data_IF_244372740104
#
_entry.id   IF_244372740104
#
_cell.length_a   1.000
_cell.length_b   1.000
_cell.length_c   1.000
_cell.angle_alpha   90.00
_cell.angle_beta   90.00
_cell.angle_gamma   90.00
#
_symmetry.space_group_name_H-M   'P 1'
#
loop_
_entity.id
_entity.type
_entity.pdbx_description
1 polymer ?
#
# COMPACT_ATOMS: atom_id res chain seq x y z
N UNK A 1 15.72 28.34 7.21
CA UNK A 1 16.84 27.14 6.97
C UNK A 1 16.11 26.98 4.77
N UNK A 2 16.91 26.56 4.38
CA UNK A 2 16.86 26.05 2.94
C UNK A 2 17.02 24.62 2.75
N UNK A 3 15.71 24.25 2.81
CA UNK A 3 15.63 22.80 3.08
C UNK A 3 14.89 21.82 1.43
N UNK A 4 15.50 20.97 0.71
CA UNK A 4 14.97 20.36 -0.56
C UNK A 4 14.95 18.73 -0.07
N UNK A 5 13.56 18.29 -0.72
CA UNK A 5 13.24 17.23 -0.65
C UNK A 5 13.72 16.44 -2.06
N UNK A 6 13.87 15.06 -2.06
CA UNK A 6 14.21 14.03 -3.31
C UNK A 6 13.14 13.28 -3.02
N UNK A 7 12.30 12.86 -3.69
CA UNK A 7 11.92 11.88 -3.88
C UNK A 7 11.72 10.86 -5.30
N UNK A 8 12.63 9.34 -5.04
CA UNK A 8 13.42 8.97 -5.45
C UNK A 8 12.53 7.98 -6.57
N UNK A 9 11.70 7.21 -6.07
CA UNK A 9 10.86 5.81 -6.41
C UNK A 9 9.60 5.84 -5.81
N UNK A 10 8.94 7.34 -5.04
CA UNK A 10 7.72 6.86 -4.58
C UNK A 10 6.39 7.29 -5.84
N UNK A 11 5.21 6.17 -5.71
CA UNK A 11 4.34 6.65 -6.85
C UNK A 11 2.78 7.40 -6.07
N UNK A 12 2.56 6.89 -5.05
CA UNK A 12 2.27 7.35 -4.09
C UNK A 12 2.68 8.96 -3.01
N UNK A 13 1.90 9.61 -3.13
CA UNK A 13 2.87 11.08 -1.72
C UNK A 13 3.63 10.03 -0.82
N UNK A 14 4.57 10.43 -0.28
CA UNK A 14 5.77 10.22 0.22
C UNK A 14 5.22 10.76 2.03
N UNK A 15 4.41 10.29 2.60
CA UNK A 15 4.00 10.78 4.18
C UNK A 15 5.01 11.14 4.47
N UNK A 16 6.52 10.53 4.88
CA UNK A 16 7.66 11.08 5.54
C UNK A 16 8.11 12.06 4.83
N UNK A 17 8.20 12.26 3.98
CA UNK A 17 8.54 13.84 3.14
C UNK A 17 7.13 15.07 3.42
N UNK A 18 6.34 14.04 3.42
CA UNK A 18 5.33 15.34 3.65
C UNK A 18 4.99 15.88 5.34
N UNK A 19 5.58 15.00 5.98
CA UNK A 19 5.77 15.37 7.87
C UNK A 19 7.09 16.58 8.03
N UNK A 20 7.80 16.12 7.04
CA UNK A 20 9.38 16.85 6.83
C UNK A 20 8.98 18.26 6.74
N UNK A 21 8.66 18.62 5.29
CA UNK A 21 8.04 19.42 4.95
C UNK A 21 6.92 20.26 5.41
N UNK A 22 5.89 19.78 6.13
CA UNK A 22 5.18 20.27 7.38
C UNK A 22 5.43 20.81 8.91
N UNK A 23 6.45 19.98 9.10
CA UNK A 23 7.85 20.71 10.06
C UNK A 23 8.41 22.09 9.94
N UNK A 24 9.39 21.88 9.04
CA UNK A 24 10.23 22.81 8.19
C UNK A 24 9.33 23.91 7.97
N UNK A 25 8.16 24.08 7.01
CA UNK A 25 7.38 25.02 6.66
C UNK A 25 6.75 26.07 7.92
N UNK A 26 6.54 24.93 9.22
CA UNK A 26 5.83 25.70 10.47
C UNK A 26 6.77 26.22 10.81
N UNK A 27 8.29 26.12 11.19
CA UNK A 27 9.28 26.76 11.55
C UNK A 27 9.34 28.40 10.71
N UNK A 28 8.97 28.08 9.64
CA UNK A 28 9.23 29.61 8.52
C UNK A 28 10.73 28.93 7.44
N UNK A 29 10.92 27.96 7.79
CA UNK A 29 11.58 27.53 6.65
C UNK A 29 11.41 27.17 5.10
N UNK A 30 11.81 27.42 4.14
CA UNK A 30 11.84 27.34 2.64
C UNK A 30 12.29 25.79 2.61
N UNK A 31 11.43 25.20 1.51
CA UNK A 31 10.66 23.75 1.44
C UNK A 31 10.47 24.05 -0.12
N UNK A 32 11.04 23.03 -0.83
CA UNK A 32 10.80 22.66 -2.69
C UNK A 32 11.65 21.85 -2.59
N UNK A 33 11.29 20.73 -3.60
CA UNK A 33 11.85 19.74 -4.55
C UNK A 33 13.27 20.21 -4.66
N UNK A 34 14.30 19.17 -4.80
CA UNK A 34 15.82 19.77 -5.30
C UNK A 34 15.86 19.48 -6.54
N UNK A 35 16.23 20.52 -6.89
CA UNK A 35 16.58 21.09 -8.61
C UNK A 35 17.73 21.33 -9.20
N UNK A 36 19.05 20.38 -9.18
CA UNK A 36 20.34 21.16 -9.97
C UNK A 36 20.30 22.24 -10.51
N UNK A 37 19.70 22.62 -11.06
CA UNK A 37 19.52 23.67 -12.21
C UNK A 37 19.02 25.04 -11.48
N UNK A 38 18.11 25.03 -10.65
CA UNK A 38 17.73 25.67 -10.20
C UNK A 38 18.40 25.92 -8.81
N UNK A 39 18.61 25.20 -7.62
CA UNK A 39 19.62 25.08 -6.69
C UNK A 39 21.43 25.24 -7.01
N UNK A 40 21.61 25.64 -8.08
CA UNK A 40 23.13 25.06 -8.26
C UNK A 40 23.38 26.57 -7.85
N UNK A 41 23.23 27.56 -7.31
CA UNK A 41 23.86 28.69 -6.36
C UNK A 41 23.06 29.18 -5.37
N UNK A 42 22.19 27.55 -4.97
CA UNK A 42 21.50 27.88 -3.71
C UNK A 42 22.56 27.64 -2.27
N UNK A 43 22.41 28.25 -1.48
CA UNK A 43 23.16 27.48 0.17
C UNK A 43 22.06 26.65 0.87
N UNK A 44 21.62 25.67 0.25
CA UNK A 44 21.19 24.47 0.57
C UNK A 44 21.73 24.53 2.39
N UNK A 45 20.66 24.01 3.17
CA UNK A 45 21.09 23.39 4.36
C UNK A 45 20.79 22.11 4.58
N UNK A 46 19.87 21.78 4.00
CA UNK A 46 19.52 20.20 4.44
C UNK A 46 18.88 19.72 3.15
N UNK A 47 18.77 18.34 2.84
CA UNK A 47 18.12 17.56 1.81
C UNK A 47 17.64 16.48 2.39
N UNK A 48 16.66 16.25 2.20
CA UNK A 48 16.02 14.90 2.93
C UNK A 48 15.32 14.00 1.61
N UNK A 49 16.40 12.97 1.35
CA UNK A 49 15.54 11.77 0.71
C UNK A 49 15.17 11.05 0.96
N UNK A 50 14.20 10.14 0.44
CA UNK A 50 13.53 9.13 0.48
C UNK A 50 13.29 8.26 -0.45
N UNK A 51 13.64 6.87 -0.51
CA UNK A 51 13.98 5.60 -1.28
C UNK A 51 13.33 4.55 -0.44
N UNK A 52 12.29 3.81 -1.36
CA UNK A 52 10.95 3.01 -1.07
C UNK A 52 11.84 1.48 -1.50
N UNK A 53 12.30 1.65 -2.81
CA UNK A 53 12.52 0.20 -2.98
C UNK A 53 14.46 0.01 -3.42
N UNK A 54 15.09 -1.24 -2.86
CA UNK A 54 16.31 -1.45 -2.90
C UNK A 54 17.19 -1.55 -4.29
N UNK A 55 16.11 -1.81 -5.15
CA UNK A 55 16.36 -1.76 -6.74
C UNK A 55 16.53 -0.71 -7.04
N UNK A 56 16.25 0.32 -6.81
CA UNK A 56 16.01 1.38 -7.60
C UNK A 56 17.38 2.11 -7.18
N UNK A 57 17.94 2.83 -8.32
CA UNK A 57 19.08 3.26 -8.34
C UNK A 57 19.26 4.57 -7.47
N UNK A 58 20.09 5.06 -6.79
CA UNK A 58 20.47 6.25 -5.78
C UNK A 58 20.43 7.73 -6.72
N UNK A 59 19.58 8.72 -6.41
CA UNK A 59 20.18 10.17 -6.61
C UNK A 59 21.37 10.32 -6.60
N UNK A 60 21.88 11.04 -7.49
CA UNK A 60 23.63 11.19 -7.79
C UNK A 60 24.08 12.98 -7.69
N UNK A 61 22.93 13.89 -7.78
CA UNK A 61 22.93 15.32 -8.02
C UNK A 61 23.09 15.84 -7.07
N UNK A 62 23.01 15.00 -5.69
CA UNK A 62 23.16 15.98 -4.05
C UNK A 62 23.99 17.36 -4.13
N UNK A 63 23.50 18.06 -3.50
CA UNK A 63 24.11 19.78 -3.44
C UNK A 63 25.04 19.27 -2.30
N UNK A 64 26.18 20.28 -2.30
CA UNK A 64 27.43 20.36 -0.75
C UNK A 64 26.44 21.04 0.45
N UNK A 65 25.42 20.17 1.34
CA UNK A 65 24.62 19.95 2.14
C UNK A 65 24.80 19.29 3.34
N UNK A 66 23.66 18.95 4.48
CA UNK A 66 23.79 17.56 4.89
C UNK A 66 22.45 17.01 4.61
N UNK A 67 22.72 15.88 4.27
CA UNK A 67 22.32 14.58 3.55
C UNK A 67 21.29 13.83 4.30
N UNK A 68 20.25 13.81 4.58
CA UNK A 68 19.61 12.78 5.32
C UNK A 68 18.78 11.88 4.52
N UNK A 69 18.86 10.58 4.14
CA UNK A 69 18.28 9.71 3.69
C UNK A 69 17.61 8.41 4.65
N UNK A 70 16.14 8.31 4.32
CA UNK A 70 15.28 7.31 4.72
C UNK A 70 14.63 6.61 3.54
N UNK A 71 13.61 5.96 4.48
CA UNK A 71 12.71 4.55 3.69
C UNK A 71 14.15 3.53 3.48
N UNK A 72 13.12 2.71 3.19
CA UNK A 72 13.35 1.03 3.15
C UNK A 72 14.60 0.35 2.20
N UNK A 73 14.49 1.46 1.33
CA UNK A 73 15.49 1.65 0.10
C UNK A 73 16.98 1.48 0.86
N UNK A 74 16.96 2.75 1.40
CA UNK A 74 18.45 2.78 2.10
C UNK A 74 18.21 2.37 3.37
N UNK A 75 17.81 2.10 4.35
CA UNK A 75 17.55 1.69 5.72
C UNK A 75 16.35 0.68 5.76
N UNK A 76 16.06 -0.23 6.34
CA UNK A 76 14.71 -0.77 7.32
C UNK A 76 14.43 0.13 8.17
N UNK A 77 14.83 -0.06 9.34
CA UNK A 77 15.23 0.19 10.52
C UNK A 77 15.31 2.01 10.49
N UNK A 78 15.41 2.87 9.53
CA UNK A 78 15.31 4.28 9.59
C UNK A 78 14.06 4.75 10.07
N UNK A 79 13.75 5.70 11.17
CA UNK A 79 13.01 6.67 11.52
C UNK A 79 13.13 7.75 11.21
N UNK A 80 12.05 8.68 11.41
CA UNK A 80 12.08 9.84 11.39
C UNK A 80 11.96 10.49 12.88
N UNK A 81 12.48 11.74 13.05
CA UNK A 81 12.33 11.83 14.71
C UNK A 81 10.75 12.35 15.20
N UNK A 82 10.63 12.37 16.33
CA UNK A 82 9.42 12.13 16.74
C UNK A 82 8.69 13.07 16.16
N UNK A 83 9.46 14.16 16.54
CA UNK A 83 8.70 15.68 16.61
C UNK A 83 8.38 15.49 14.90
N UNK A 84 8.63 15.20 14.20
CA UNK A 84 8.16 14.97 12.34
C UNK A 84 7.43 13.91 12.55
N UNK A 85 7.14 12.50 13.21
CA UNK A 85 6.53 11.78 13.01
C UNK A 85 5.27 11.85 13.45
N UNK A 86 5.18 12.39 14.77
CA UNK A 86 3.66 12.91 15.71
C UNK A 86 2.74 13.50 14.78
N UNK A 87 3.41 14.45 13.55
CA UNK A 87 2.34 15.84 12.39
C UNK A 87 1.57 14.80 12.27
N UNK A 88 0.34 15.07 12.24
CA UNK A 88 -0.91 14.57 10.98
C UNK A 88 -1.31 15.45 10.53
N UNK A 89 -1.04 16.88 10.51
CA UNK A 89 -1.22 17.73 9.52
C UNK A 89 -0.06 17.50 7.66
N UNK A 90 -0.44 16.83 7.19
CA UNK A 90 0.26 16.46 5.86
C UNK A 90 0.33 17.99 5.03
N UNK A 91 1.43 18.08 4.41
CA UNK A 91 1.72 18.96 3.44
C UNK A 91 1.68 18.32 2.09
N UNK A 92 -0.08 18.54 1.79
CA UNK A 92 -0.32 18.17 0.55
C UNK A 92 0.33 18.99 -0.70
N UNK A 93 0.54 20.09 -0.48
CA UNK A 93 1.32 21.43 -1.16
C UNK A 93 2.72 21.10 -2.55
N UNK A 94 3.25 19.85 -1.85
CA UNK A 94 4.29 19.08 -2.46
C UNK A 94 3.63 18.41 -3.39
N UNK A 95 2.68 17.55 -3.46
CA UNK A 95 1.96 16.51 -4.03
C UNK A 95 1.44 16.98 -4.78
N UNK A 96 0.84 18.06 -5.22
CA UNK A 96 -0.67 19.09 -5.72
C UNK A 96 -1.50 18.24 -6.83
N UNK A 97 -0.92 17.20 -7.36
CA UNK A 97 -1.58 16.46 -8.54
C UNK A 97 -2.59 15.23 -7.72
N UNK A 98 -2.23 15.55 -6.19
CA UNK A 98 -3.17 14.34 -5.81
C UNK A 98 -4.29 14.65 -5.15
N UNK A 99 -5.40 14.73 -4.97
CA UNK A 99 -6.86 14.77 -4.51
C UNK A 99 -7.30 13.37 -3.71
N UNK A 100 -6.66 13.09 -2.58
CA UNK A 100 -7.11 12.16 -2.19
C UNK A 100 -6.33 12.53 -0.82
N UNK A 101 -6.64 12.04 0.62
CA UNK A 101 -6.33 11.67 2.06
C UNK A 101 -5.53 11.00 2.26
N UNK A 102 -4.67 10.44 2.25
CA UNK A 102 -3.36 9.39 2.55
C UNK A 102 -4.33 9.19 4.34
N UNK A 103 -4.43 7.91 5.22
CA UNK A 103 -4.76 7.83 6.15
C UNK A 103 -3.72 6.30 6.78
N UNK A 104 -3.52 6.40 8.09
CA UNK A 104 -3.35 5.37 9.21
C UNK A 104 -4.46 5.35 10.25
N UNK A 105 -4.95 4.08 10.67
CA UNK A 105 -5.50 4.11 11.37
C UNK A 105 -4.44 2.77 12.39
N UNK A 106 -3.80 2.40 12.04
CA UNK A 106 -2.67 1.33 12.60
C UNK A 106 -1.12 1.13 11.59
N UNK A 107 -0.18 0.40 12.49
CA UNK A 107 0.83 0.61 12.17
C UNK A 107 1.36 -1.23 12.81
N UNK A 108 2.41 -1.53 11.95
CA UNK A 108 2.72 -2.98 12.20
C UNK A 108 1.65 -3.79 11.69
N UNK A 109 1.72 -5.38 12.23
CA UNK A 109 1.02 -6.18 11.10
C UNK A 109 1.02 -7.53 12.63
N UNK A 110 -0.03 -8.29 12.59
CA UNK A 110 -0.46 -9.79 13.10
C UNK A 110 0.32 -10.83 12.73
N UNK A 111 0.67 -10.23 11.43
CA UNK A 111 1.41 -11.78 10.66
C UNK A 111 2.67 -11.74 10.52
N UNK A 112 3.66 -12.57 10.63
CA UNK A 112 5.64 -12.67 9.96
C UNK A 112 5.55 -13.13 8.96
N UNK A 113 5.06 -12.75 7.74
CA UNK A 113 5.43 -13.34 6.46
C UNK A 113 6.66 -13.24 6.09
N UNK A 114 7.26 -14.39 5.69
CA UNK A 114 8.60 -14.32 5.10
C UNK A 114 9.28 -13.76 4.02
N UNK A 115 8.00 -13.27 3.44
CA UNK A 115 8.31 -12.02 2.08
C UNK A 115 7.98 -10.79 2.41
N UNK A 116 7.88 -10.52 3.90
CA UNK A 116 7.37 -9.39 4.19
C UNK A 116 8.20 -8.40 5.20
N UNK A 117 8.54 -7.24 4.97
CA UNK A 117 9.14 -6.29 5.97
C UNK A 117 8.51 -5.57 6.73
N UNK A 118 7.08 -5.56 6.73
CA UNK A 118 5.98 -4.86 7.83
C UNK A 118 6.73 -5.74 9.40
N UNK A 119 6.60 -6.64 9.24
CA UNK A 119 7.10 -6.82 11.06
C UNK A 119 8.56 -6.68 11.44
N UNK A 120 10.08 -6.58 10.53
CA UNK A 120 10.76 -5.84 11.08
C UNK A 120 10.92 -4.76 11.20
N UNK A 121 10.46 -3.80 10.23
CA UNK A 121 10.12 -2.19 9.92
C UNK A 121 9.34 -1.70 10.83
N UNK A 122 7.85 -2.33 11.19
CA UNK A 122 7.01 -1.81 12.33
C UNK A 122 6.48 -2.35 13.13
N UNK A 123 6.82 -3.69 13.35
CA UNK A 123 6.90 -4.43 14.34
C UNK A 123 5.44 -4.99 14.80
N UNK A 124 4.91 -5.15 15.77
CA UNK A 124 3.55 -5.77 16.42
C UNK A 124 2.26 -5.01 15.74
N UNK A 125 1.54 -4.90 15.56
CA UNK A 125 0.20 -4.51 14.77
C UNK A 125 0.03 -3.33 16.32
N UNK A 126 -0.08 -1.99 16.17
CA UNK A 126 -1.07 -1.25 17.23
C UNK A 126 -1.82 0.42 16.33
N UNK A 127 -2.43 0.97 17.19
CA UNK A 127 -3.27 1.80 17.10
C UNK A 127 -2.27 3.03 16.79
N UNK A 128 -2.39 3.66 16.02
CA UNK A 128 -1.92 4.81 15.71
C UNK A 128 -3.27 6.21 15.31
N UNK A 129 -3.11 7.67 15.78
CA UNK A 129 -3.79 8.74 15.32
C UNK A 129 -3.89 8.75 14.28
N UNK A 130 -5.08 8.70 13.32
CA UNK A 130 -5.32 9.18 11.71
C UNK A 130 -5.32 10.65 11.76
N UNK A 131 -4.53 11.05 10.36
CA UNK A 131 -4.28 12.24 9.82
C UNK A 131 -5.39 12.72 9.57
N UNK A 132 -4.67 14.54 9.28
CA UNK A 132 -5.90 15.54 8.83
C UNK A 132 -6.05 14.86 8.31
N UNK A 133 -7.56 15.19 7.43
CA UNK A 133 -8.18 15.74 5.91
C UNK A 133 -7.00 16.43 4.83
N UNK A 134 -7.11 15.96 3.56
CA UNK A 134 -6.53 16.56 2.58
C UNK A 134 -7.80 17.83 2.40
N UNK A 135 -7.76 18.85 2.77
CA UNK A 135 -9.11 19.58 2.23
C UNK A 135 -9.48 19.98 0.65
N UNK A 136 -8.67 19.38 0.09
CA UNK A 136 -9.23 19.05 -1.34
C UNK A 136 -9.25 17.30 -1.88
N UNK A 137 -9.15 16.56 -0.80
CA UNK A 137 -9.13 15.53 -1.01
C UNK A 137 -10.53 14.66 -1.28
N UNK A 138 -11.12 14.08 -2.52
CA UNK A 138 -12.39 13.25 -2.92
C UNK A 138 -12.32 11.89 -2.32
N UNK A 139 -11.30 11.29 -1.88
CA UNK A 139 -11.40 10.11 -1.27
C UNK A 139 -10.71 9.59 -0.18
N UNK A 140 -10.40 8.70 0.21
CA UNK A 140 -9.41 8.07 1.53
C UNK A 140 -8.29 6.85 0.73
N UNK A 141 -7.18 6.85 1.07
CA UNK A 141 -6.32 5.60 0.49
C UNK A 141 -5.78 5.34 2.44
N UNK A 142 -6.18 4.68 2.72
CA UNK A 142 -5.86 3.73 4.01
C UNK A 142 -4.80 2.83 3.80
N UNK A 143 -3.77 3.29 4.74
CA UNK A 143 -2.39 2.41 4.34
C UNK A 143 -2.31 1.28 5.54
N UNK A 144 -2.89 0.75 5.98
CA UNK A 144 -2.99 0.24 7.23
C UNK A 144 -2.36 -1.20 6.79
N UNK A 145 -1.59 -1.58 7.47
CA UNK A 145 -1.40 -3.54 6.61
C UNK A 145 -2.48 -4.11 7.18
N UNK A 146 -3.07 -3.81 8.26
CA UNK A 146 -4.44 -5.03 8.19
C UNK A 146 -5.39 -4.10 9.03
N UNK A 147 -6.39 -3.66 8.06
CA UNK A 147 -7.30 -2.44 8.98
C UNK A 147 -7.92 -3.33 10.17
N UNK A 148 -8.36 -4.29 9.75
CA UNK A 148 -9.47 -4.79 10.61
C UNK A 148 -8.53 -6.15 11.87
N UNK A 149 -7.48 -5.79 11.40
CA UNK A 149 -6.32 -6.37 12.82
C UNK A 149 -5.98 -5.69 13.91
N UNK A 150 -6.42 -4.35 13.84
CA UNK A 150 -6.38 -3.14 14.97
C UNK A 150 -7.48 -3.23 16.07
N UNK A 151 -6.77 -3.21 16.89
CA UNK A 151 -8.14 -3.75 18.06
C UNK A 151 -8.86 -2.61 18.37
N UNK A 152 -8.79 -1.48 17.59
CA UNK A 152 -9.21 0.14 17.93
C UNK A 152 -10.68 -0.13 15.90
N UNK A 153 -10.15 -0.92 15.40
CA UNK A 153 -11.07 -0.86 14.08
C UNK A 153 -12.15 -0.33 14.22
N UNK A 154 -13.33 -0.15 15.29
CA UNK A 154 -14.64 0.40 15.53
C UNK A 154 -14.25 1.37 15.63
N UNK A 155 -13.59 2.07 16.43
CA UNK A 155 -13.20 3.36 16.37
C UNK A 155 -12.98 4.09 14.89
N UNK A 156 -11.97 3.33 14.32
CA UNK A 156 -11.56 3.51 12.61
C UNK A 156 -12.50 3.39 12.05
N UNK A 157 -12.91 2.40 12.13
CA UNK A 157 -14.42 2.47 11.11
C UNK A 157 -15.71 3.62 11.00
N UNK A 158 -16.02 3.37 12.35
CA UNK A 158 -16.87 4.53 13.00
C UNK A 158 -16.19 6.04 12.33
N UNK A 159 -14.79 6.26 12.43
CA UNK A 159 -14.60 7.38 11.83
C UNK A 159 -14.47 7.25 10.08
N UNK A 160 -14.35 6.47 9.18
CA UNK A 160 -14.75 6.12 8.21
C UNK A 160 -15.90 6.56 7.67
N UNK A 161 -16.65 6.56 8.37
CA UNK A 161 -18.04 6.58 8.29
C UNK A 161 -18.61 7.44 8.19
N UNK A 162 -18.30 8.28 9.51
CA UNK A 162 -18.17 10.25 9.60
C UNK A 162 -17.58 11.18 8.52
N UNK A 163 -16.78 10.24 8.21
CA UNK A 163 -16.09 11.33 6.87
C UNK A 163 -16.92 11.42 5.89
N UNK A 164 -17.56 10.37 5.53
CA UNK A 164 -18.27 10.08 3.99
C UNK A 164 -17.90 9.77 2.92
N UNK A 165 -16.18 10.05 2.64
CA UNK A 165 -15.53 10.09 1.46
C UNK A 165 -15.51 8.14 1.27
N UNK A 166 -15.68 8.65 -0.41
CA UNK A 166 -15.18 7.17 -0.59
C UNK A 166 -13.14 6.19 0.14
N UNK A 167 -13.63 4.93 0.48
CA UNK A 167 -12.58 4.53 1.15
C UNK A 167 -11.73 3.43 -0.01
N UNK A 168 -10.45 3.38 -0.29
CA UNK A 168 -9.50 2.68 -0.80
C UNK A 168 -8.94 1.67 0.75
N UNK A 169 -9.08 0.46 1.11
CA UNK A 169 -8.38 0.01 2.20
C UNK A 169 -7.02 -0.79 1.12
N UNK A 170 -5.95 -0.68 1.70
CA UNK A 170 -4.70 -1.24 1.08
C UNK A 170 -4.70 -2.12 2.02
N UNK A 171 -4.84 -2.95 2.94
CA UNK A 171 -5.10 -4.39 4.02
C UNK A 171 -5.97 -4.60 4.31
N UNK A 172 -6.67 -5.97 4.16
CA UNK A 172 -7.43 -6.52 4.81
C UNK A 172 -7.67 -8.04 4.39
N UNK A 173 -7.17 -8.42 5.95
CA UNK A 173 -7.26 -9.83 5.99
C UNK A 173 -8.43 -10.89 6.07
N UNK A 174 -8.81 -11.43 5.61
CA UNK A 174 -10.34 -12.67 5.24
C UNK A 174 -10.34 -13.70 6.48
N UNK A 175 -8.46 -13.88 6.63
CA UNK A 175 -8.68 -15.38 7.43
C UNK A 175 -9.41 -14.95 8.81
N UNK A 176 -9.34 -13.39 9.57
CA UNK A 176 -9.92 -13.37 10.39
C UNK A 176 -10.89 -12.39 10.75
N UNK A 177 -11.43 -12.53 9.33
CA UNK A 177 -12.95 -11.37 9.28
C UNK A 177 -13.68 -12.40 9.81
N UNK A 178 -15.15 -11.59 10.73
CA UNK A 178 -16.10 -12.37 11.05
C UNK A 178 -17.26 -11.54 10.47
N UNK A 179 -18.55 -12.05 10.96
CA UNK A 179 -19.44 -10.91 10.57
C UNK A 179 -19.98 -9.92 10.93
N UNK A 180 -19.80 -9.48 11.50
CA UNK A 180 -19.43 -7.94 12.48
C UNK A 180 -18.49 -6.97 11.36
N UNK A 181 -17.37 -7.74 11.46
CA UNK A 181 -16.42 -6.78 10.56
C UNK A 181 -16.38 -6.89 8.94
N UNK A 182 -17.30 -7.98 8.54
CA UNK A 182 -17.28 -7.61 6.98
C UNK A 182 -19.27 -7.01 6.66
N UNK A 183 -20.25 -6.62 7.59
CA UNK A 183 -21.10 -6.18 7.85
C UNK A 183 -20.68 -4.24 7.28
N UNK A 184 -19.75 -4.26 8.29
CA UNK A 184 -19.40 -2.70 8.18
C UNK A 184 -18.34 -2.61 7.07
N UNK A 185 -17.40 -3.28 6.72
CA UNK A 185 -16.52 -3.53 5.09
C UNK A 185 -17.69 -2.98 4.19
N UNK A 186 -18.54 -3.98 4.34
CA UNK A 186 -19.84 -3.36 3.29
C UNK A 186 -20.65 -2.51 3.15
N UNK A 187 -20.48 -1.11 4.33
CA UNK A 187 -21.11 -0.19 4.66
C UNK A 187 -20.26 0.76 3.96
N UNK A 188 -18.80 1.14 4.05
CA UNK A 188 -18.01 1.35 3.71
C UNK A 188 -18.88 2.26 1.83
N UNK A 189 -18.11 3.53 1.45
CA UNK A 189 -18.49 3.74 -0.07
C UNK A 189 -16.82 3.08 -0.59
N UNK A 190 -16.79 1.90 -0.91
CA UNK A 190 -15.34 2.09 -1.54
C UNK A 190 -15.43 2.58 -2.87
N UNK A 191 -13.86 3.02 -3.01
CA UNK A 191 -13.81 3.88 -3.92
C UNK A 191 -12.68 2.83 -5.27
N UNK A 192 -12.33 1.32 -4.73
CA UNK A 192 -12.07 0.50 -5.48
C UNK A 192 -12.70 -0.52 -5.21
N UNK A 193 -12.12 -1.60 -6.03
CA UNK A 193 -12.30 -3.55 -5.34
C UNK A 193 -11.93 -3.13 -3.71
N UNK A 194 -12.40 -4.38 -2.85
CA UNK A 194 -11.54 -4.51 -1.74
C UNK A 194 -10.26 -5.87 -2.09
N UNK A 195 -9.38 -5.32 -2.20
CA UNK A 195 -8.15 -5.86 -1.92
C UNK A 195 -8.10 -6.90 -0.68
N UNK A 196 -7.57 -8.40 -1.04
CA UNK A 196 -7.82 -9.43 0.23
C UNK A 196 -6.41 -10.08 -0.62
N UNK A 197 -5.53 -11.02 0.05
CA UNK A 197 -4.84 -12.05 -0.49
C UNK A 197 -5.30 -13.34 -0.44
N UNK A 198 -4.66 -14.63 -0.84
CA UNK A 198 -4.27 -15.94 -0.80
C UNK A 198 -2.96 -16.58 -1.12
N UNK A 199 -1.99 -15.85 -0.18
CA UNK A 199 -0.23 -15.94 -1.08
C UNK A 199 -0.22 -17.15 -0.25
N UNK A 200 -0.88 -17.72 0.50
CA UNK A 200 0.06 -19.34 1.27
C UNK A 200 -1.03 -20.07 0.52
N UNK A 201 -0.84 -21.30 0.40
CA UNK A 201 -1.54 -22.51 -0.37
C UNK A 201 -1.28 -23.46 0.49
N UNK A 202 -0.96 -23.42 1.57
CA UNK A 202 -1.24 -24.36 2.91
C UNK A 202 -2.41 -23.79 3.77
N UNK A 203 -2.97 -22.36 3.63
CA UNK A 203 -4.20 -22.24 4.12
C UNK A 203 -5.18 -22.11 2.72
N UNK A 204 -6.40 -23.16 3.20
CA UNK A 204 -7.23 -23.31 2.21
C UNK A 204 -7.98 -21.92 3.00
N UNK A 205 -8.72 -21.01 1.98
CA UNK A 205 -9.11 -19.70 2.68
C UNK A 205 -10.61 -20.21 1.89
N UNK A 206 -10.93 -21.27 1.11
CA UNK A 206 -12.39 -21.07 0.73
C UNK A 206 -13.82 -21.17 1.52
N UNK A 207 -13.46 -21.77 3.08
CA UNK A 207 -14.74 -21.88 3.58
C UNK A 207 -14.75 -20.44 4.30
N UNK A 208 -13.60 -19.28 4.31
CA UNK A 208 -13.75 -17.99 4.76
C UNK A 208 -14.58 -17.13 3.82
N UNK A 209 -13.67 -17.60 2.52
CA UNK A 209 -14.43 -16.55 1.35
C UNK A 209 -15.70 -16.57 1.21
N UNK A 210 -16.67 -18.17 1.16
CA UNK A 210 -17.74 -18.29 0.94
C UNK A 210 -18.49 -17.65 2.43
N UNK A 211 -18.17 -17.74 3.64
CA UNK A 211 -18.29 -17.03 4.47
C UNK A 211 -18.55 -15.25 4.56
N UNK A 212 -17.27 -14.18 3.94
CA UNK A 212 -17.66 -12.94 3.28
C UNK A 212 -18.43 -13.30 2.32
N UNK A 213 -18.58 -13.41 0.92
CA UNK A 213 -19.21 -13.31 -0.11
C UNK A 213 -20.94 -13.28 0.21
N UNK A 214 -21.11 -13.63 1.62
CA UNK A 214 -22.75 -13.91 2.18
C UNK A 214 -23.23 -12.27 2.85
N UNK A 215 -21.97 -11.32 2.92
CA UNK A 215 -22.13 -10.28 3.17
C UNK A 215 -21.80 -9.06 2.12
N UNK A 216 -20.52 -9.78 1.39
CA UNK A 216 -20.05 -8.82 0.35
C UNK A 216 -20.56 -9.53 -0.66
N UNK A 217 -20.79 -8.61 -1.67
CA UNK A 217 -21.02 -9.02 -3.23
C UNK A 217 -19.49 -9.15 -3.92
N UNK A 218 -19.50 -10.58 -4.58
CA UNK A 218 -18.29 -10.96 -5.08
C UNK A 218 -17.75 -9.74 -5.95
N UNK A 219 -17.83 -9.82 -6.57
CA UNK A 219 -17.46 -8.75 -7.65
C UNK A 219 -16.83 -7.34 -7.28
N UNK A 220 -16.97 -6.76 -5.51
CA UNK A 220 -16.82 -6.15 -5.13
C UNK A 220 -14.96 -6.36 -4.34
N UNK A 221 -14.74 -7.67 -4.27
CA UNK A 221 -13.87 -8.37 -4.05
C UNK A 221 -12.75 -8.86 -5.14
N UNK A 222 -11.48 -8.08 -5.16
CA UNK A 222 -10.26 -8.50 -6.00
C UNK A 222 -9.44 -9.44 -4.81
N UNK A 223 -9.16 -10.17 -5.00
CA UNK A 223 -8.32 -11.14 -4.95
C UNK A 223 -6.53 -11.54 -5.37
N UNK A 224 -5.14 -11.01 -4.35
CA UNK A 224 -4.05 -11.08 -5.10
C UNK A 224 -3.72 -12.47 -4.30
N UNK A 225 -3.43 -13.27 -5.31
CA UNK A 225 -2.27 -14.64 -5.35
C UNK A 225 -0.78 -14.38 -5.98
N UNK A 226 -0.19 -14.50 -4.76
CA UNK A 226 1.43 -14.83 -4.99
C UNK A 226 1.29 -16.17 -5.57
N UNK A 227 1.88 -16.36 -6.36
CA UNK A 227 2.26 -17.56 -7.15
C UNK A 227 4.18 -17.69 -7.22
N UNK A 228 4.59 -18.82 -7.41
CA UNK A 228 6.10 -19.15 -7.72
C UNK A 228 7.27 -19.52 -6.20
N UNK A 229 6.49 -19.03 -5.22
CA UNK A 229 7.40 -18.73 -3.78
C UNK A 229 7.57 -19.85 -2.96
N UNK A 230 5.93 -20.83 -3.08
CA UNK A 230 6.21 -21.83 -2.65
C UNK A 230 4.86 -22.61 -2.68
N UNK A 231 4.76 -22.26 -4.13
CA UNK A 231 3.48 -22.70 -4.63
C UNK A 231 3.16 -23.68 -6.15
N UNK A 232 2.67 -24.89 -6.07
CA UNK A 232 3.04 -25.60 -6.91
C UNK A 232 1.73 -25.04 -8.37
N UNK A 233 2.33 -25.15 -9.79
CA UNK A 233 1.47 -24.39 -10.74
C UNK A 233 0.25 -25.30 -10.72
N UNK A 234 -0.27 -26.27 -9.96
CA UNK A 234 -1.40 -26.99 -9.98
C UNK A 234 -2.54 -26.03 -9.06
N UNK A 235 -1.83 -25.79 -8.09
CA UNK A 235 -2.22 -25.22 -6.58
C UNK A 235 -2.37 -23.55 -6.93
N UNK A 236 -1.48 -22.95 -7.51
CA UNK A 236 -1.97 -21.73 -8.47
C UNK A 236 -3.22 -21.76 -9.18
N UNK A 237 -3.36 -22.75 -10.24
CA UNK A 237 -4.76 -22.85 -10.87
C UNK A 237 -5.92 -22.92 -10.08
N UNK A 238 -5.91 -24.05 -9.09
CA UNK A 238 -6.16 -24.42 -7.92
C UNK A 238 -7.20 -23.01 -7.64
N UNK A 239 -6.18 -22.48 -6.82
CA UNK A 239 -6.72 -21.07 -6.12
C UNK A 239 -7.42 -20.04 -7.52
N UNK A 240 -7.23 -19.56 -8.23
CA UNK A 240 -7.34 -18.70 -9.39
C UNK A 240 -8.93 -19.41 -9.67
N UNK A 241 -8.92 -20.89 -10.15
CA UNK A 241 -10.10 -21.38 -10.84
C UNK A 241 -11.57 -21.29 -9.40
N UNK A 242 -10.80 -21.81 -8.46
CA UNK A 242 -11.97 -21.19 -7.31
C UNK A 242 -12.48 -19.90 -7.29
N UNK A 243 -11.46 -19.02 -7.22
CA UNK A 243 -12.15 -17.29 -6.95
C UNK A 243 -13.06 -17.05 -8.08
N UNK A 244 -12.33 -17.74 -9.61
CA UNK A 244 -13.56 -17.51 -9.97
C UNK A 244 -14.95 -17.99 -10.29
N UNK A 245 -14.71 -18.88 -9.75
CA UNK A 245 -15.95 -19.76 -9.55
C UNK A 245 -16.35 -19.01 -8.35
N UNK A 246 -16.42 -18.44 -7.53
CA UNK A 246 -16.64 -17.60 -6.50
C UNK A 246 -17.37 -16.15 -6.99
N UNK A 247 -16.93 -15.37 -8.02
CA UNK A 247 -17.35 -14.72 -8.82
C UNK A 247 -16.43 -13.66 -8.29
N UNK A 248 -15.16 -14.01 -7.71
CA UNK A 248 -14.28 -12.77 -6.79
C UNK A 248 -12.93 -12.86 -8.17
N UNK A 249 -12.78 -11.49 -8.22
CA UNK A 249 -11.56 -11.28 -9.44
C UNK A 249 -10.07 -11.91 -8.75
N UNK A 250 -9.64 -12.65 -9.49
CA UNK A 250 -8.46 -13.30 -9.00
C UNK A 250 -7.26 -11.98 -9.56
N UNK A 251 -6.09 -11.77 -8.96
CA UNK A 251 -4.86 -11.31 -9.22
C UNK A 251 -3.59 -11.70 -9.23
N UNK A 252 -2.88 -12.26 -10.09
CA UNK A 252 -1.99 -13.18 -9.63
C UNK A 252 -0.87 -12.27 -9.76
N UNK A 253 0.29 -12.30 -8.76
CA UNK A 253 1.73 -11.47 -8.16
C UNK A 253 2.73 -12.49 -8.90
N UNK A 254 3.37 -12.61 -9.56
CA UNK A 254 4.41 -13.71 -9.89
C UNK A 254 5.88 -12.86 -8.63
N UNK A 255 6.72 -14.43 -8.05
CA UNK A 255 7.21 -13.86 -6.99
C UNK A 255 8.67 -13.70 -7.86
N UNK A 256 8.91 -14.41 -9.30
CA UNK A 256 10.03 -14.05 -9.95
C UNK A 256 9.18 -13.79 -11.50
N UNK A 257 9.70 -12.74 -11.70
CA UNK A 257 9.14 -12.51 -13.28
C UNK A 257 9.90 -12.37 -14.16
N UNK A 258 10.93 -13.09 -13.86
CA UNK A 258 11.69 -13.77 -15.25
C UNK A 258 11.71 -15.14 -15.70
N UNK A 259 10.44 -15.78 -14.54
CA UNK A 259 9.97 -17.05 -15.05
C UNK A 259 9.19 -17.14 -15.75
N UNK A 260 9.00 -17.67 -16.90
CA UNK A 260 7.95 -18.04 -18.06
C UNK A 260 7.01 -18.31 -17.41
N UNK A 261 6.73 -19.49 -16.68
CA UNK A 261 5.45 -20.12 -16.35
C UNK A 261 4.91 -18.90 -15.34
N UNK A 262 5.41 -18.14 -14.79
CA UNK A 262 4.42 -17.16 -13.43
C UNK A 262 4.75 -15.90 -14.77
N UNK A 263 4.92 -15.87 -15.39
CA UNK A 263 5.26 -14.18 -16.12
C UNK A 263 4.04 -14.60 -17.24
N UNK A 264 3.91 -15.53 -17.99
CA UNK A 264 2.38 -16.42 -18.83
C UNK A 264 1.33 -16.20 -17.84
N UNK A 265 1.44 -16.82 -16.64
CA UNK A 265 0.29 -17.40 -15.99
C UNK A 265 -0.57 -16.20 -15.24
N UNK A 266 0.53 -14.97 -14.98
CA UNK A 266 -0.23 -13.84 -14.32
C UNK A 266 -0.55 -12.44 -15.96
N UNK A 267 0.32 -13.19 -16.89
CA UNK A 267 -0.52 -12.37 -17.93
C UNK A 267 -1.71 -12.97 -18.10
N UNK A 268 -2.10 -14.10 -18.07
CA UNK A 268 -3.29 -14.86 -19.03
C UNK A 268 -4.45 -14.29 -17.65
N UNK A 269 -4.19 -14.79 -16.46
CA UNK A 269 -5.23 -14.27 -15.23
C UNK A 269 -5.74 -12.41 -15.17
N UNK A 270 -4.21 -11.69 -15.19
CA UNK A 270 -4.22 -10.14 -14.88
C UNK A 270 -5.35 -9.83 -16.42
N UNK A 271 -5.17 -10.31 -17.82
CA UNK A 271 -6.17 -9.72 -19.09
C UNK A 271 -7.22 -10.48 -19.13
N UNK A 272 -8.34 -9.58 -18.35
CA UNK A 272 -9.55 -9.70 -17.83
C UNK A 272 -9.96 -10.52 -19.39
N UNK A 273 -9.77 -9.84 -20.65
CA UNK A 273 -10.63 -10.49 -21.78
C UNK A 273 -10.11 -12.02 -21.99
N UNK A 274 -8.53 -12.41 -22.08
CA UNK A 274 -8.33 -13.41 -22.12
C UNK A 274 -8.42 -14.54 -20.89
N UNK A 275 -8.23 -13.69 -19.76
CA UNK A 275 -9.03 -14.94 -18.41
C UNK A 275 -10.40 -15.69 -18.47
N UNK A 276 -11.45 -14.54 -19.47
CA UNK A 276 -12.64 -15.42 -19.49
C UNK A 276 -12.88 -15.85 -21.01
N UNK A 277 -11.92 -16.04 -22.00
CA UNK A 277 -12.53 -16.82 -23.05
C UNK A 277 -11.57 -17.71 -23.54
N UNK A 278 -9.93 -17.44 -23.01
CA UNK A 278 -9.22 -18.88 -22.95
C UNK A 278 -8.87 -19.71 -21.62
N UNK A 279 -8.93 -20.94 -21.70
CA UNK A 279 -8.99 -22.15 -20.80
C UNK A 279 -7.43 -21.94 -20.74
N UNK A 280 -6.83 -21.90 -19.55
CA UNK A 280 -4.88 -21.71 -19.14
C UNK A 280 -4.25 -22.68 -19.72
N UNK A 281 -4.79 -24.25 -20.20
CA UNK A 281 -4.26 -24.97 -20.98
C UNK A 281 -4.58 -24.50 -22.47
N UNK A 282 -5.15 -24.24 -23.16
CA UNK A 282 -5.58 -23.56 -24.52
C UNK A 282 -4.41 -22.42 -24.44
N UNK A 283 -3.99 -21.94 -23.42
CA UNK A 283 -3.32 -20.13 -23.90
C UNK A 283 -1.60 -20.94 -24.55
N UNK A 284 -1.67 -19.51 -25.64
CA UNK A 284 -0.35 -19.52 -25.91
C UNK A 284 0.30 -18.33 -25.93
N UNK A 285 1.69 -17.59 -25.71
CA UNK A 285 1.79 -16.61 -25.58
C UNK A 285 2.48 -16.44 -27.37
N UNK A 286 1.69 -15.15 -27.42
CA UNK A 286 1.82 -14.91 -29.55
C UNK A 286 3.48 -13.79 -29.17
#
# INVERSE_FOLDING_TARGET
MEIRLVDIDSKMPNIALMKISAYHKAKGDDVAYHSPLLDAFAKIDKVYASKLFKFTDDYKYYPDAEIIKGGTGFDIKSKLPLEIDSIRKLDYSIYPQHDYSMQFFSRGCIRNCPFCVVREKEGYICPVEPMELNPKGNHMEVLDNNFFANLEWKTAINKLLEWKQPVNLHGVDVRIMDEEQAFYLNKLKHYKQIHIAWDNTKIDLLPKLKEVIKYIKPYKIMCYVLIGYWSSEEEDLYRVKRLNELGISPFVMPFDKSDNYQKNFARWVNMKAVFKTVKWEEYRVS
#
